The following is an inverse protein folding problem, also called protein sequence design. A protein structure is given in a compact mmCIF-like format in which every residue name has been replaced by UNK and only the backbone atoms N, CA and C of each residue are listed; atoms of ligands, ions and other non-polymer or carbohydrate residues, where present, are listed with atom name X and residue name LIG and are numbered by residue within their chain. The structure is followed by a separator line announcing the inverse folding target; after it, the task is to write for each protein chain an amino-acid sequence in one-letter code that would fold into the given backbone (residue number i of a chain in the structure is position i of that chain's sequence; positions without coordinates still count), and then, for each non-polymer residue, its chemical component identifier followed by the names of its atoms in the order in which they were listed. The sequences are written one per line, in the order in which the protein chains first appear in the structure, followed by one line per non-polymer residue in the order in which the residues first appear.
data_IF_340940858579
#
_entry.id   IF_340940858579
#
_cell.length_a   1.000
_cell.length_b   1.000
_cell.length_c   1.000
_cell.angle_alpha   90.00
_cell.angle_beta   90.00
_cell.angle_gamma   90.00
#
_symmetry.space_group_name_H-M   'P 1'
#
loop_
_entity.id
_entity.type
_entity.pdbx_description
1 polymer ?
#
# COMPACT_ATOMS: atom_id res chain seq x y z
N UNK A 1 6.87 -36.66 -20.12
CA UNK A 1 6.83 -36.51 -19.15
C UNK A 1 8.12 -36.12 -18.38
N UNK A 2 8.91 -35.47 -19.02
CA UNK A 2 10.12 -34.54 -18.68
C UNK A 2 10.35 -33.41 -18.49
N UNK A 3 9.17 -32.79 -18.98
CA UNK A 3 9.31 -31.26 -19.68
C UNK A 3 8.81 -30.71 -18.07
N UNK A 4 8.32 -31.49 -17.36
CA UNK A 4 7.79 -30.74 -15.78
C UNK A 4 8.66 -30.23 -14.49
N UNK A 5 9.70 -31.00 -14.53
CA UNK A 5 10.96 -31.40 -14.02
C UNK A 5 12.21 -30.25 -13.99
N UNK A 6 11.99 -29.63 -14.97
CA UNK A 6 13.17 -28.24 -15.48
C UNK A 6 12.51 -27.05 -15.02
N UNK A 7 10.79 -27.22 -14.43
CA UNK A 7 10.53 -26.12 -14.35
C UNK A 7 10.90 -25.87 -12.45
N UNK A 8 10.43 -27.20 -12.03
CA UNK A 8 10.34 -27.68 -10.53
C UNK A 8 11.99 -26.69 -10.51
N UNK A 9 12.86 -26.99 -10.76
CA UNK A 9 14.76 -27.05 -10.46
C UNK A 9 14.69 -25.33 -10.61
N UNK A 10 14.33 -24.81 -11.14
CA UNK A 10 14.47 -23.30 -11.43
C UNK A 10 14.00 -22.46 -10.33
N UNK A 11 12.25 -23.42 -9.91
CA UNK A 11 11.40 -22.93 -8.69
C UNK A 11 12.40 -23.15 -7.65
N UNK A 12 13.24 -24.22 -6.94
CA UNK A 12 13.51 -24.39 -5.85
C UNK A 12 15.36 -23.67 -5.58
N UNK A 13 15.74 -23.39 -6.82
CA UNK A 13 16.79 -22.20 -6.79
C UNK A 13 16.43 -20.86 -6.61
N UNK A 14 15.37 -20.66 -7.16
CA UNK A 14 14.65 -19.48 -6.34
C UNK A 14 14.17 -19.24 -5.27
N UNK A 15 13.59 -20.23 -4.43
CA UNK A 15 13.63 -20.36 -3.40
C UNK A 15 15.00 -20.53 -2.58
N UNK A 16 15.75 -21.04 -2.83
CA UNK A 16 17.01 -21.07 -2.27
C UNK A 16 17.91 -19.32 -2.38
N UNK A 17 17.71 -18.69 -3.61
CA UNK A 17 18.42 -17.59 -3.95
C UNK A 17 17.18 -16.24 -2.35
N UNK A 18 16.18 -16.47 -2.35
CA UNK A 18 15.12 -15.96 -1.40
C UNK A 18 15.64 -16.30 -0.15
N UNK A 19 16.09 -17.58 0.25
CA UNK A 19 16.34 -18.03 1.84
C UNK A 19 17.92 -17.81 1.78
N UNK A 20 18.74 -17.53 1.12
CA UNK A 20 20.02 -17.38 1.25
C UNK A 20 20.29 -15.60 1.24
N UNK A 21 18.83 -15.00 0.66
CA UNK A 21 19.04 -13.17 1.37
C UNK A 21 18.33 -13.05 2.78
N UNK A 22 19.31 -13.26 3.51
CA UNK A 22 19.05 -13.00 5.04
C UNK A 22 19.35 -11.26 4.72
N UNK A 23 18.99 -10.70 4.07
CA UNK A 23 19.37 -9.22 4.44
C UNK A 23 18.33 -8.62 5.57
N UNK A 24 18.81 -8.43 6.66
CA UNK A 24 17.98 -8.01 7.32
C UNK A 24 16.79 -6.99 6.66
N UNK A 25 15.73 -6.65 6.93
CA UNK A 25 15.03 -5.31 7.02
C UNK A 25 15.89 -4.09 7.49
N UNK A 26 16.23 -3.03 6.70
CA UNK A 26 17.21 -1.92 6.46
C UNK A 26 16.50 -1.66 8.16
N UNK A 27 17.16 -0.95 8.90
CA UNK A 27 16.87 0.11 10.09
C UNK A 27 17.01 1.57 9.31
N UNK A 28 16.07 2.04 9.69
CA UNK A 28 15.34 3.28 8.71
C UNK A 28 16.24 4.30 9.56
N UNK A 29 16.36 5.77 9.64
CA UNK A 29 17.09 6.67 10.77
C UNK A 29 15.62 7.25 11.11
N UNK A 30 16.03 6.96 12.53
CA UNK A 30 14.99 8.02 13.18
C UNK A 30 15.07 9.32 12.88
N UNK A 31 13.96 10.35 13.55
CA UNK A 31 13.46 11.79 13.31
C UNK A 31 13.31 12.42 14.58
N UNK A 32 13.67 13.28 15.02
CA UNK A 32 13.64 13.91 16.77
C UNK A 32 12.19 14.34 16.32
N UNK A 33 11.36 13.53 17.45
CA UNK A 33 9.58 13.84 17.71
C UNK A 33 9.76 15.23 17.77
N UNK A 34 10.12 16.21 18.28
CA UNK A 34 9.44 17.56 18.68
C UNK A 34 9.75 18.24 17.16
N UNK A 35 9.86 17.80 16.29
CA UNK A 35 9.60 18.49 14.97
C UNK A 35 8.21 17.92 14.45
N UNK A 36 7.24 17.47 15.50
CA UNK A 36 6.15 17.20 15.25
C UNK A 36 5.14 18.38 16.14
N UNK A 37 5.66 18.77 16.83
CA UNK A 37 5.43 20.35 17.45
C UNK A 37 5.38 21.37 16.93
N UNK A 38 6.28 21.30 15.52
CA UNK A 38 5.70 22.78 14.56
C UNK A 38 4.27 22.70 13.99
N UNK A 39 3.74 21.72 13.56
CA UNK A 39 2.57 21.86 13.22
C UNK A 39 1.24 21.59 13.66
N UNK A 40 0.35 22.16 13.05
CA UNK A 40 -1.17 22.43 13.79
C UNK A 40 -1.62 20.91 13.58
N UNK A 41 -2.14 20.44 14.58
CA UNK A 41 -3.37 18.99 15.02
C UNK A 41 -4.43 19.68 15.04
N UNK A 42 -4.89 20.30 13.53
CA UNK A 42 -6.12 20.77 13.07
C UNK A 42 -6.75 19.78 11.99
N UNK A 43 -7.89 19.30 11.68
CA UNK A 43 -8.17 18.54 10.79
C UNK A 43 -8.73 19.26 10.01
N UNK A 44 -7.79 18.98 8.43
CA UNK A 44 -8.41 19.73 7.14
C UNK A 44 -9.44 19.13 7.04
N UNK A 45 -10.33 20.27 6.11
CA UNK A 45 -11.67 20.08 4.99
C UNK A 45 -11.89 18.93 4.31
N UNK A 46 -10.71 18.74 3.80
CA UNK A 46 -10.51 18.22 2.51
C UNK A 46 -10.69 16.70 3.02
N UNK A 47 -9.88 16.47 3.56
CA UNK A 47 -10.08 14.97 4.29
C UNK A 47 -11.25 14.55 5.14
N UNK A 48 -11.60 15.51 6.11
CA UNK A 48 -12.99 15.09 6.26
C UNK A 48 -14.23 14.94 5.54
N UNK A 49 -14.00 15.51 4.56
CA UNK A 49 -15.11 15.23 3.32
C UNK A 49 -14.09 13.79 2.54
N UNK A 50 -13.42 13.72 2.52
CA UNK A 50 -13.00 12.18 1.66
C UNK A 50 -13.29 11.24 2.79
N UNK A 51 -13.88 10.91 3.71
CA UNK A 51 -14.52 9.79 4.36
C UNK A 51 -13.25 9.67 5.67
N UNK A 52 -12.50 10.47 5.83
CA UNK A 52 -11.38 10.37 7.00
C UNK A 52 -12.27 11.18 8.14
N UNK A 53 -12.08 10.12 9.36
CA UNK A 53 -12.66 10.33 10.68
C UNK A 53 -11.49 11.58 11.52
N UNK A 54 -12.06 12.12 12.35
CA UNK A 54 -11.13 12.85 13.55
C UNK A 54 -10.21 11.68 14.05
N UNK A 55 -10.77 10.84 14.51
CA UNK A 55 -10.18 9.78 14.99
C UNK A 55 -9.12 9.23 14.61
N UNK A 56 -9.28 9.03 13.22
CA UNK A 56 -8.68 8.30 12.05
C UNK A 56 -7.02 9.44 11.86
N UNK A 57 -7.26 10.79 11.60
CA UNK A 57 -6.47 12.00 11.59
C UNK A 57 -6.35 11.96 12.90
N UNK A 58 -6.34 11.77 14.10
CA UNK A 58 -5.66 11.55 15.41
C UNK A 58 -4.69 10.44 15.73
N UNK A 59 -5.37 9.41 15.60
CA UNK A 59 -4.25 8.14 15.11
C UNK A 59 -3.19 8.45 14.92
N UNK A 60 -3.18 8.57 13.29
CA UNK A 60 -2.07 9.00 12.08
C UNK A 60 -0.98 10.06 12.53
N UNK A 61 -1.49 10.72 13.35
CA UNK A 61 -0.94 11.80 14.28
C UNK A 61 -1.34 13.04 12.74
N UNK A 62 -2.02 13.38 11.79
CA UNK A 62 -1.90 13.87 11.02
C UNK A 62 -1.87 15.52 11.09
N UNK A 63 -1.23 16.21 10.80
CA UNK A 63 -1.20 17.85 11.25
C UNK A 63 -1.28 18.87 9.63
N UNK A 64 -1.38 19.83 9.98
CA UNK A 64 -1.18 20.55 8.61
C UNK A 64 0.37 21.86 8.96
N UNK A 65 0.80 22.14 7.75
CA UNK A 65 1.76 23.04 8.21
C UNK A 65 1.30 24.22 7.33
N UNK A 66 1.05 25.30 7.96
CA UNK A 66 0.53 27.01 7.17
C UNK A 66 1.61 27.31 6.50
N UNK A 67 2.74 27.30 6.52
CA UNK A 67 3.86 28.15 5.51
C UNK A 67 3.56 27.36 4.54
N UNK A 68 3.44 26.33 4.16
CA UNK A 68 3.76 25.64 2.58
C UNK A 68 2.20 24.89 2.09
N UNK A 69 1.00 24.90 3.06
CA UNK A 69 -0.36 24.97 2.52
C UNK A 69 -0.01 23.32 2.58
N UNK A 70 0.53 22.34 3.69
CA UNK A 70 0.31 21.43 3.35
C UNK A 70 -0.12 20.22 4.14
N UNK A 71 -0.87 19.81 4.12
CA UNK A 71 -1.48 18.14 5.49
C UNK A 71 -0.23 17.37 5.52
N UNK A 72 0.07 17.60 6.64
CA UNK A 72 1.38 16.32 7.19
C UNK A 72 1.20 15.22 7.64
N UNK A 73 1.85 14.36 6.96
CA UNK A 73 1.33 12.51 7.12
C UNK A 73 3.08 12.23 8.19
N UNK A 74 3.28 12.19 9.45
CA UNK A 74 4.04 11.40 9.67
C UNK A 74 3.98 9.85 9.13
N UNK A 75 5.15 9.85 9.21
CA UNK A 75 6.08 7.93 9.10
C UNK A 75 6.39 7.23 9.98
N UNK A 76 5.59 5.99 10.36
CA UNK A 76 6.07 5.34 11.52
C UNK A 76 6.64 4.12 11.12
N UNK A 77 7.71 3.55 11.54
CA UNK A 77 8.05 2.16 11.42
C UNK A 77 7.69 1.35 12.25
N UNK A 78 7.68 -0.03 12.43
CA UNK A 78 7.23 -1.19 13.15
C UNK A 78 7.38 -1.23 14.67
N UNK A 79 8.55 0.00 14.59
CA UNK A 79 8.69 0.26 16.64
C UNK A 79 8.51 1.17 17.05
N UNK A 80 7.21 2.25 16.22
CA UNK A 80 6.63 3.16 16.42
C UNK A 80 7.54 4.56 16.15
N UNK A 81 8.91 4.22 15.65
CA UNK A 81 9.80 5.36 15.79
C UNK A 81 9.24 5.82 14.60
N UNK A 82 9.54 7.68 14.76
CA UNK A 82 9.14 8.72 13.24
C UNK A 82 10.30 8.54 12.29
N UNK A 83 10.05 7.79 11.05
CA UNK A 83 11.22 8.01 10.21
C UNK A 83 11.34 8.99 9.24
N UNK A 84 10.21 9.38 9.00
CA UNK A 84 10.03 10.38 7.88
C UNK A 84 8.64 11.35 7.95
N UNK A 85 8.48 12.04 6.71
CA UNK A 85 7.24 12.92 7.64
C UNK A 85 7.06 13.44 6.11
N UNK A 86 5.81 13.19 5.28
CA UNK A 86 5.11 13.37 3.75
C UNK A 86 4.57 15.04 4.33
N UNK A 87 4.36 15.58 2.99
CA UNK A 87 3.76 16.79 2.78
C UNK A 87 2.43 16.75 1.65
N UNK A 88 1.44 16.64 1.50
CA UNK A 88 0.63 16.59 0.65
C UNK A 88 -0.12 18.48 0.74
N UNK A 89 0.42 18.49 -0.75
CA UNK A 89 0.07 19.94 -1.44
C UNK A 89 -1.54 20.00 -1.92
N UNK A 90 -2.05 21.43 -1.26
CA UNK A 90 -3.54 21.55 -1.18
C UNK A 90 -3.64 22.27 -2.39
N UNK A 91 -3.03 23.17 -3.14
CA UNK A 91 -2.92 24.07 -3.75
C UNK A 91 -2.59 23.80 -5.41
N UNK A 92 -3.40 23.42 -6.44
CA UNK A 92 -3.08 22.47 -7.46
C UNK A 92 -1.89 23.19 -8.30
N UNK A 93 -1.41 24.26 -8.50
CA UNK A 93 -0.23 24.97 -8.65
C UNK A 93 0.83 24.39 -7.78
N UNK A 94 0.77 23.96 -7.02
CA UNK A 94 1.88 22.97 -6.16
C UNK A 94 2.10 21.81 -6.77
N UNK A 95 0.54 21.20 -6.62
CA UNK A 95 0.60 20.26 -7.06
C UNK A 95 0.94 19.54 -8.89
N UNK A 96 0.66 20.55 -9.43
CA UNK A 96 1.53 20.58 -11.02
C UNK A 96 2.59 20.73 -11.08
N UNK A 97 3.53 21.55 -10.24
CA UNK A 97 4.75 21.50 -10.01
C UNK A 97 5.71 21.09 -9.99
N UNK A 98 5.17 20.35 -8.66
CA UNK A 98 6.07 19.28 -7.59
C UNK A 98 5.49 17.49 -7.26
N UNK A 99 4.08 17.60 -7.40
CA UNK A 99 3.25 16.47 -7.38
C UNK A 99 2.65 16.99 -5.66
N UNK A 100 1.63 15.83 -5.73
CA UNK A 100 0.31 15.85 -5.07
C UNK A 100 0.88 15.89 -3.64
N UNK A 101 2.17 14.31 -3.45
CA UNK A 101 2.71 13.90 -2.31
C UNK A 101 4.10 14.13 -1.97
N UNK A 102 4.90 14.75 -1.10
CA UNK A 102 6.23 15.30 -1.54
C UNK A 102 6.76 15.01 -0.16
N UNK A 103 8.26 14.14 0.03
CA UNK A 103 9.07 14.72 1.46
C UNK A 103 8.56 16.26 1.95
N UNK A 104 7.87 16.33 3.19
CA UNK A 104 7.88 17.20 4.03
C UNK A 104 9.34 18.55 4.24
N UNK A 105 9.53 19.28 3.54
CA UNK A 105 10.91 19.71 4.00
C UNK A 105 10.69 21.11 4.93
N UNK A 106 11.86 21.18 5.74
CA UNK A 106 11.61 22.22 7.05
C UNK A 106 13.17 22.58 7.00
N UNK A 107 13.52 24.15 6.95
CA UNK A 107 14.71 25.30 6.79
C UNK A 107 15.59 24.12 6.21
N UNK A 108 15.56 24.23 4.71
CA UNK A 108 15.79 23.68 3.46
C UNK A 108 16.34 22.17 3.87
N UNK A 109 16.06 21.18 4.75
CA UNK A 109 15.88 19.84 5.47
C UNK A 109 14.91 18.85 4.79
N UNK A 110 14.79 18.12 4.04
CA UNK A 110 13.90 17.02 3.97
C UNK A 110 13.57 16.24 4.82
N UNK A 111 12.52 16.00 5.35
CA UNK A 111 12.62 15.26 6.10
C UNK A 111 11.90 13.95 5.27
N UNK A 112 12.20 13.11 4.99
CA UNK A 112 12.14 11.80 3.45
C UNK A 112 12.95 10.42 4.21
N UNK A 113 12.38 9.36 3.93
CA UNK A 113 12.60 8.25 3.66
C UNK A 113 12.34 7.44 2.49
N UNK A 114 12.78 5.99 3.01
CA UNK A 114 12.93 5.31 1.59
C UNK A 114 11.38 4.28 2.01
N UNK A 115 10.15 4.65 0.92
CA UNK A 115 9.12 4.56 1.11
C UNK A 115 9.10 3.11 1.21
N UNK A 116 9.73 2.55 0.09
CA UNK A 116 9.78 0.89 -0.21
C UNK A 116 10.56 -0.11 0.73
N UNK A 117 10.94 0.57 2.00
CA UNK A 117 11.93 0.17 3.20
C UNK A 117 10.69 0.12 4.36
N UNK A 118 9.51 0.56 4.27
CA UNK A 118 8.61 0.40 5.37
C UNK A 118 6.91 0.24 4.55
N UNK A 119 6.41 -0.19 5.58
CA UNK A 119 4.18 -0.05 5.36
C UNK A 119 3.89 0.98 5.82
N UNK A 120 3.45 2.01 5.37
CA UNK A 120 2.62 3.36 6.09
C UNK A 120 1.33 2.32 6.97
N UNK A 121 1.27 3.18 8.14
CA UNK A 121 0.25 2.61 8.83
C UNK A 121 0.39 1.14 9.62
N UNK A 122 1.74 0.70 9.36
CA UNK A 122 1.81 -0.43 10.15
C UNK A 122 2.20 -0.44 11.75
N UNK A 123 2.64 0.66 12.35
CA UNK A 123 2.58 1.00 13.51
C UNK A 123 0.89 1.21 14.56
N UNK A 124 0.17 1.37 13.79
CA UNK A 124 -1.43 1.42 14.07
C UNK A 124 -1.53 0.03 14.10
N UNK A 125 -1.40 -0.76 12.79
CA UNK A 125 -2.52 -1.93 12.38
C UNK A 125 -1.89 -3.34 12.59
N UNK A 126 -0.58 -3.25 12.69
CA UNK A 126 0.08 -4.46 13.27
C UNK A 126 -0.36 -4.98 14.21
N UNK A 127 -1.01 -5.06 15.46
CA UNK A 127 -1.46 -5.95 16.22
C UNK A 127 -2.53 -6.94 15.79
N UNK A 128 -3.59 -5.62 14.96
CA UNK A 128 -4.92 -6.09 14.48
C UNK A 128 -4.25 -7.41 12.85
N UNK A 129 -3.56 -7.37 12.15
CA UNK A 129 -2.91 -7.66 11.00
C UNK A 129 -2.63 -9.00 11.69
N UNK A 130 -1.17 -9.33 12.55
CA UNK A 130 -0.97 -10.52 13.43
C UNK A 130 -1.77 -10.93 13.80
N UNK A 131 -2.92 -10.76 14.91
CA UNK A 131 -4.39 -11.56 14.97
C UNK A 131 -5.13 -12.32 14.02
N UNK A 132 -5.18 -11.33 12.87
CA UNK A 132 -6.09 -11.89 12.04
C UNK A 132 -5.29 -12.66 10.67
N UNK A 133 -3.96 -12.57 10.56
CA UNK A 133 -3.21 -13.12 9.58
C UNK A 133 -3.72 -12.81 8.29
N UNK A 134 -4.00 -11.45 8.06
CA UNK A 134 -4.64 -10.77 6.80
C UNK A 134 -4.32 -9.02 7.00
N UNK A 135 -3.52 -9.04 5.91
CA UNK A 135 -3.43 -7.57 5.69
C UNK A 135 -3.86 -7.21 4.15
N UNK A 136 -4.51 -5.77 4.33
CA UNK A 136 -4.97 -4.91 2.72
C UNK A 136 -3.92 -3.68 2.37
N UNK A 137 -3.25 -3.89 1.38
CA UNK A 137 -2.18 -3.27 0.57
C UNK A 137 -2.83 -2.28 -0.42
N UNK A 138 -2.82 -1.14 0.19
CA UNK A 138 -3.38 0.06 -0.30
C UNK A 138 -2.22 1.20 -1.04
N UNK A 139 -2.45 1.67 -2.35
CA UNK A 139 -1.38 2.62 -3.21
C UNK A 139 -0.84 3.65 -1.90
N UNK A 140 -2.13 4.30 -1.31
CA UNK A 140 -1.93 5.66 -0.63
C UNK A 140 -1.95 5.84 1.34
N UNK A 141 -1.54 6.74 1.76
CA UNK A 141 -1.53 6.66 3.54
C UNK A 141 -2.70 7.64 3.41
N UNK A 142 -3.81 8.10 2.20
CA UNK A 142 -5.51 8.71 2.54
C UNK A 142 -6.01 7.16 2.66
N UNK A 143 -5.62 6.15 2.16
CA UNK A 143 -6.60 4.92 1.79
C UNK A 143 -6.48 3.79 3.53
N UNK A 144 -5.26 4.32 3.80
CA UNK A 144 -5.12 3.58 5.54
C UNK A 144 -5.99 4.40 6.16
N UNK A 145 -6.06 5.48 6.04
CA UNK A 145 -7.07 6.49 7.28
C UNK A 145 -8.42 6.03 6.39
N UNK A 146 -9.11 6.21 5.73
CA UNK A 146 -10.20 5.40 5.32
C UNK A 146 -10.66 4.49 5.94
N UNK A 147 -9.99 3.48 5.59
CA UNK A 147 -10.11 2.11 6.16
C UNK A 147 -10.22 2.13 7.75
N UNK A 148 -9.22 3.14 8.68
CA UNK A 148 -9.47 3.24 9.79
C UNK A 148 -10.76 3.81 10.59
N UNK A 149 -11.09 4.86 9.30
CA UNK A 149 -12.37 5.14 9.42
C UNK A 149 -13.63 4.31 9.40
N UNK A 150 -13.53 3.39 9.00
CA UNK A 150 -14.61 2.29 8.30
C UNK A 150 -14.89 1.31 9.76
N UNK A 151 -13.11 1.35 10.34
CA UNK A 151 -13.14 0.01 10.81
C UNK A 151 -12.83 0.11 12.25
N UNK A 152 -12.21 1.32 12.33
CA UNK A 152 -11.71 1.62 13.87
C UNK A 152 -10.25 0.62 14.32
N UNK A 153 -10.47 0.35 15.36
CA UNK A 153 -9.08 -0.53 15.88
C UNK A 153 -9.17 -1.88 14.87
N UNK A 154 -10.08 -2.13 14.56
CA UNK A 154 -10.37 -3.53 13.40
C UNK A 154 -9.98 -3.51 12.25
N UNK A 155 -9.29 -1.92 11.45
CA UNK A 155 -8.56 -1.71 10.39
C UNK A 155 -7.22 -2.62 10.19
N UNK A 156 -7.00 -3.54 8.93
CA UNK A 156 -5.96 -4.02 8.71
C UNK A 156 -5.34 -3.53 7.38
N UNK A 157 -5.42 -2.41 7.22
CA UNK A 157 -5.05 -1.78 6.01
C UNK A 157 -3.70 -1.05 6.20
N UNK A 158 -2.61 -1.60 5.02
CA UNK A 158 -1.51 -0.92 4.87
C UNK A 158 -1.15 -0.36 3.73
N UNK A 159 -0.14 0.58 3.38
CA UNK A 159 -0.18 1.53 2.09
C UNK A 159 1.27 0.95 1.61
N UNK A 160 2.12 1.19 0.59
CA UNK A 160 2.88 0.88 -0.34
C UNK A 160 3.60 2.46 -0.50
N UNK A 161 2.68 3.21 -1.12
CA UNK A 161 3.08 4.55 -0.94
C UNK A 161 3.76 5.09 -2.47
N UNK A 162 3.17 3.95 -3.18
CA UNK A 162 3.22 3.47 -4.32
C UNK A 162 2.57 2.62 -4.96
N UNK A 163 2.69 2.53 -6.66
CA UNK A 163 1.90 1.21 -7.49
C UNK A 163 3.10 -0.17 -7.08
N UNK A 164 3.58 -0.63 -6.43
CA UNK A 164 4.82 -1.77 -6.06
C UNK A 164 5.05 -1.92 -4.95
N UNK A 165 4.82 -3.63 -4.63
CA UNK A 165 5.46 -4.02 -3.31
C UNK A 165 6.96 -4.39 -3.21
N UNK A 166 7.83 -3.56 -2.94
CA UNK A 166 9.02 -4.05 -2.75
C UNK A 166 9.34 -5.34 -1.94
N UNK A 167 10.60 -5.83 -2.42
CA UNK A 167 10.89 -7.24 -1.45
C UNK A 167 10.97 -6.54 0.13
N UNK A 168 11.51 -5.79 0.67
CA UNK A 168 11.65 -5.49 1.87
C UNK A 168 10.17 -5.12 2.37
N UNK A 169 8.80 -4.80 1.63
CA UNK A 169 7.64 -5.09 2.13
C UNK A 169 7.37 -6.52 2.26
N UNK A 170 7.37 -7.15 0.90
CA UNK A 170 7.43 -8.46 1.04
C UNK A 170 7.71 -8.98 2.30
N UNK A 171 8.98 -8.74 2.62
CA UNK A 171 9.17 -9.39 4.26
C UNK A 171 8.63 -8.67 5.73
N UNK A 172 8.19 -7.22 5.33
CA UNK A 172 7.52 -7.31 6.55
C UNK A 172 6.14 -7.59 6.32
N UNK A 173 5.52 -8.11 5.76
CA UNK A 173 4.11 -8.72 5.05
C UNK A 173 3.94 -10.31 5.68
N UNK A 174 5.08 -11.07 5.00
CA UNK A 174 5.33 -12.55 5.07
C UNK A 174 6.13 -12.72 6.55
N UNK A 175 7.18 -11.68 6.77
CA UNK A 175 7.89 -13.02 8.13
C UNK A 175 8.09 -11.45 9.28
N UNK A 176 7.48 -10.93 9.04
CA UNK A 176 7.38 -9.85 10.40
C UNK A 176 5.80 -10.10 10.83
N UNK A 177 5.00 -9.52 9.33
CA UNK A 177 3.48 -9.48 10.14
C UNK A 177 2.58 -11.38 10.14
N UNK A 178 3.51 -11.75 9.44
CA UNK A 178 2.90 -13.43 9.53
C UNK A 178 1.92 -13.55 8.73
N UNK A 179 2.08 -12.80 7.36
CA UNK A 179 0.30 -12.70 6.74
C UNK A 179 0.27 -14.07 6.20
N UNK A 180 -1.01 -14.28 6.20
CA UNK A 180 -1.63 -16.02 5.79
C UNK A 180 -2.77 -15.25 4.26
N UNK A 181 -3.00 -14.40 4.41
CA UNK A 181 -4.07 -13.59 3.52
C UNK A 181 -3.56 -12.40 2.96
N UNK A 182 -3.10 -11.82 1.88
CA UNK A 182 -2.71 -10.27 1.64
C UNK A 182 -3.97 -9.94 0.08
N UNK A 183 -4.38 -8.74 0.62
CA UNK A 183 -5.75 -8.27 -0.41
C UNK A 183 -4.98 -6.95 -0.66
N UNK A 184 -4.61 -7.00 -2.10
CA UNK A 184 -4.30 -5.66 -2.82
C UNK A 184 -5.27 -4.97 -3.76
N UNK A 185 -5.32 -3.63 -3.16
CA UNK A 185 -6.40 -2.85 -3.36
C UNK A 185 -5.89 -1.48 -3.47
N UNK A 186 -5.42 -1.74 -5.30
CA UNK A 186 -4.61 -0.55 -5.72
C UNK A 186 -5.53 0.10 -6.65
N UNK A 187 -5.31 1.38 -6.80
CA UNK A 187 -6.27 2.22 -7.60
C UNK A 187 -6.54 2.17 -8.82
N UNK A 188 -8.21 2.33 -9.24
CA UNK A 188 -8.24 1.79 -10.59
C UNK A 188 -7.53 2.50 -11.35
N UNK A 189 -6.78 1.73 -12.26
CA UNK A 189 -6.23 2.38 -13.72
C UNK A 189 -6.83 1.69 -14.91
N UNK A 190 -7.95 1.92 -15.20
CA UNK A 190 -8.87 1.29 -16.07
C UNK A 190 -10.38 1.72 -16.40
N UNK A 191 -10.79 2.39 -17.37
CA UNK A 191 -12.09 3.28 -16.96
C UNK A 191 -13.01 2.44 -16.95
N UNK A 192 -13.54 1.16 -18.05
CA UNK A 192 -14.46 0.27 -17.89
C UNK A 192 -13.91 -0.96 -17.87
N UNK A 193 -14.59 -1.74 -16.96
CA UNK A 193 -14.24 -3.11 -16.09
C UNK A 193 -14.28 -4.68 -16.96
N UNK A 194 -14.58 -4.38 -17.94
CA UNK A 194 -14.99 -5.24 -19.63
C UNK A 194 -14.18 -4.68 -20.74
N UNK A 195 -13.50 -3.73 -20.58
CA UNK A 195 -12.39 -3.60 -21.58
C UNK A 195 -11.18 -4.53 -21.07
N UNK A 196 -10.07 -3.80 -22.77
CA UNK A 196 -9.08 -4.70 -22.91
C UNK A 196 -8.21 -4.40 -21.57
N UNK A 197 -8.17 -2.40 -21.43
CA UNK A 197 -7.84 -1.74 -20.25
C UNK A 197 -7.55 -2.70 -18.84
N UNK A 198 -8.76 -2.87 -18.64
CA UNK A 198 -8.58 -3.80 -17.61
C UNK A 198 -8.28 -5.41 -17.49
N UNK A 199 -7.99 -5.67 -18.70
CA UNK A 199 -7.04 -7.06 -18.59
C UNK A 199 -6.45 -6.55 -18.57
N UNK A 200 -5.25 -5.57 -18.81
CA UNK A 200 -3.71 -5.32 -18.71
C UNK A 200 -3.60 -5.21 -17.66
N UNK A 201 -4.15 -4.22 -17.24
CA UNK A 201 -4.17 -3.91 -15.50
C UNK A 201 -4.29 -5.25 -14.75
N UNK A 202 -5.37 -6.18 -14.79
CA UNK A 202 -5.43 -7.16 -14.19
C UNK A 202 -3.68 -8.10 -14.45
N UNK A 203 -3.24 -8.04 -15.70
CA UNK A 203 -1.61 -8.69 -15.90
C UNK A 203 -1.19 -8.52 -15.19
N UNK A 204 -0.88 -6.57 -15.10
CA UNK A 204 0.15 -6.37 -14.38
C UNK A 204 -0.25 -6.15 -12.83
N UNK A 205 -1.35 -6.60 -12.20
CA UNK A 205 -1.26 -6.69 -10.92
C UNK A 205 -0.63 -8.04 -10.60
N UNK A 206 -1.43 -9.15 -11.37
CA UNK A 206 -0.65 -10.42 -11.34
C UNK A 206 0.82 -10.73 -11.28
N UNK A 207 1.43 -10.07 -12.10
CA UNK A 207 2.82 -10.12 -12.13
C UNK A 207 3.38 -9.49 -10.80
N UNK A 208 2.72 -8.42 -10.73
CA UNK A 208 3.38 -7.51 -9.32
C UNK A 208 3.29 -8.76 -8.15
N UNK A 209 2.57 -9.60 -7.61
CA UNK A 209 2.17 -10.17 -6.52
C UNK A 209 2.87 -11.61 -6.65
N UNK A 210 3.25 -11.95 -8.18
CA UNK A 210 4.29 -13.13 -8.86
C UNK A 210 4.81 -14.04 -7.70
N UNK A 211 5.95 -12.88 -7.08
CA UNK A 211 6.83 -13.49 -5.97
C UNK A 211 5.86 -13.78 -4.40
N UNK A 212 5.00 -13.43 -4.42
CA UNK A 212 4.11 -13.72 -2.93
C UNK A 212 2.85 -14.75 -2.86
N UNK A 213 2.59 -14.63 -3.98
CA UNK A 213 1.17 -16.31 -4.02
C UNK A 213 1.96 -17.56 -3.61
N UNK A 214 3.54 -17.87 -4.21
CA UNK A 214 3.99 -19.36 -2.86
C UNK A 214 4.12 -19.22 -1.71
N UNK A 215 3.99 -17.75 -1.38
CA UNK A 215 3.80 -18.17 0.39
C UNK A 215 2.57 -17.56 1.06
N UNK A 216 1.90 -17.31 0.43
CA UNK A 216 0.40 -16.88 0.87
C UNK A 216 -0.99 -16.78 -0.39
N UNK A 217 -2.02 -16.74 0.63
CA UNK A 217 -3.37 -16.46 -0.48
C UNK A 217 -2.74 -14.88 -0.68
N UNK A 218 -2.91 -14.71 -1.75
CA UNK A 218 -3.34 -13.34 -2.65
C UNK A 218 -4.61 -13.47 -3.24
N UNK A 219 -5.16 -11.65 -2.59
CA UNK A 219 -6.28 -11.65 -3.59
C UNK A 219 -6.32 -10.27 -4.32
N UNK A 220 -6.68 -10.07 -5.16
CA UNK A 220 -6.83 -8.63 -5.60
C UNK A 220 -8.31 -8.29 -5.59
N UNK A 221 -8.32 -6.95 -5.44
CA UNK A 221 -9.89 -6.08 -5.46
C UNK A 221 -10.03 -5.63 -6.90
N UNK A 222 -10.62 -5.61 -7.21
CA UNK A 222 -11.11 -5.21 -9.04
C UNK A 222 -12.30 -5.23 -8.89
N UNK A 223 -12.51 -3.87 -9.47
CA UNK A 223 -13.86 -3.20 -9.58
C UNK A 223 -14.66 -4.19 -10.68
N UNK A 224 -15.60 -4.78 -11.05
CA UNK A 224 -15.91 -5.56 -12.32
C UNK A 224 -17.69 -4.90 -12.83
N UNK A 225 -18.25 -4.00 -11.36
CA UNK A 225 -19.50 -3.58 -11.82
C UNK A 225 -19.18 -1.54 -12.33
N UNK A 226 -18.17 -0.92 -12.17
CA UNK A 226 -17.70 0.33 -12.28
C UNK A 226 -18.16 0.70 -11.37
N UNK A 227 -18.52 0.60 -10.11
CA UNK A 227 -18.33 1.42 -9.14
C UNK A 227 -17.31 2.44 -8.28
N UNK A 228 -16.22 2.31 -8.66
CA UNK A 228 -15.20 2.96 -9.08
C UNK A 228 -14.75 4.16 -9.88
N UNK A 229 -14.67 5.55 -9.96
CA UNK A 229 -14.06 6.38 -10.86
C UNK A 229 -13.04 5.85 -11.04
N UNK A 230 -12.39 6.28 -11.99
CA UNK A 230 -10.68 6.22 -13.11
C UNK A 230 -9.99 6.65 -11.88
N UNK A 231 -8.66 6.12 -11.14
CA UNK A 231 -7.91 5.89 -10.22
C UNK A 231 -8.52 6.16 -8.79
N UNK A 232 -9.68 6.10 -8.55
CA UNK A 232 -10.27 5.91 -7.43
C UNK A 232 -9.33 4.95 -6.58
N UNK A 233 -9.22 4.75 -5.55
CA UNK A 233 -8.97 4.01 -4.17
C UNK A 233 -9.92 3.15 -4.41
N UNK A 234 -10.30 2.15 -3.79
CA UNK A 234 -11.40 0.95 -3.24
C UNK A 234 -11.68 1.48 -2.06
N UNK A 235 -11.23 2.33 -1.05
CA UNK A 235 -11.35 2.88 0.15
C UNK A 235 -12.16 4.49 -0.35
N UNK A 236 -12.25 4.96 -1.89
CA UNK A 236 -12.47 6.24 -1.81
C UNK A 236 -14.24 6.28 -1.62
N UNK A 237 -15.13 5.55 -1.88
CA UNK A 237 -16.27 5.31 -2.26
C UNK A 237 -17.60 5.24 -1.43
N UNK A 238 -16.65 5.02 0.26
CA UNK A 238 -17.04 4.60 1.48
C UNK A 238 -17.05 3.12 1.28
N UNK A 239 -17.64 2.77 3.49
CA UNK A 239 -17.15 1.83 3.72
C UNK A 239 -18.23 0.33 3.17
N UNK A 240 -19.50 0.68 2.32
CA UNK A 240 -20.85 -0.13 1.87
C UNK A 240 -19.70 -0.96 0.51
N UNK A 241 -19.22 0.00 -0.63
CA UNK A 241 -18.29 -0.30 -1.76
C UNK A 241 -17.68 -0.59 -1.36
N UNK A 242 -16.48 -0.79 -0.58
CA UNK A 242 -15.71 -1.32 -0.25
C UNK A 242 -15.26 -3.10 0.67
N UNK A 243 -16.94 -2.76 1.13
CA UNK A 243 -17.39 -4.64 1.61
C UNK A 243 -17.69 -5.10 0.34
N UNK A 244 -18.48 -4.48 -0.44
CA UNK A 244 -19.25 -5.71 -1.77
C UNK A 244 -17.76 -5.77 -2.71
N UNK A 245 -16.67 -5.02 -2.54
CA UNK A 245 -15.19 -5.28 -3.26
C UNK A 245 -14.66 -6.19 -2.68
N UNK A 246 -14.34 -6.25 -1.39
CA UNK A 246 -14.34 -7.46 -0.71
C UNK A 246 -14.97 -8.55 -0.36
N UNK A 247 -15.87 -8.95 -0.99
CA UNK A 247 -16.77 -9.99 -0.87
C UNK A 247 -16.52 -10.50 -2.15
N UNK A 248 -16.37 -9.53 -3.57
CA UNK A 248 -15.81 -10.04 -4.82
C UNK A 248 -14.78 -10.18 -5.36
N UNK A 249 -13.70 -10.27 -4.26
CA UNK A 249 -11.67 -10.45 -4.60
C UNK A 249 -12.17 -11.40 -5.08
N UNK A 250 -11.18 -11.16 -6.15
CA UNK A 250 -10.22 -12.15 -6.53
C UNK A 250 -8.81 -13.12 -6.23
N UNK A 251 -9.44 -14.27 -6.04
CA UNK A 251 -7.64 -15.57 -5.49
C UNK A 251 -6.81 -15.75 -6.93
N UNK A 252 -5.90 -15.15 -6.25
CA UNK A 252 -4.59 -15.46 -7.71
C UNK A 252 -4.19 -16.95 -7.34
N UNK A 253 -3.99 -17.38 -7.93
CA UNK A 253 -3.26 -18.90 -8.34
C UNK A 253 -2.01 -19.22 -8.58
N UNK A 254 -1.07 -19.94 -8.61
CA UNK A 254 -0.13 -20.17 -9.34
C UNK A 254 -0.34 -20.34 -10.71
N UNK A 255 -1.36 -21.40 -11.25
CA UNK A 255 -1.30 -21.40 -12.40
C UNK A 255 -1.78 -20.05 -13.02
N UNK A 256 -2.47 -19.10 -12.49
CA UNK A 256 -3.00 -17.96 -13.21
C UNK A 256 -1.64 -17.11 -13.72
N UNK A 257 -0.70 -16.70 -11.99
CA UNK A 257 0.90 -16.57 -12.48
C UNK A 257 1.79 -16.95 -13.64
N UNK A 258 1.64 -18.48 -13.49
CA UNK A 258 2.43 -18.94 -14.98
C UNK A 258 1.64 -18.28 -16.17
N UNK A 259 0.35 -18.57 -15.96
CA UNK A 259 -0.43 -17.87 -17.57
C UNK A 259 0.27 -16.89 -18.20
N UNK A 260 -0.14 -15.53 -16.84
CA UNK A 260 0.36 -14.46 -17.32
C UNK A 260 1.73 -13.83 -17.14
N UNK A 261 2.66 -14.91 -16.57
CA UNK A 261 3.72 -14.63 -17.34
C UNK A 261 4.75 -14.92 -18.31
N UNK A 262 3.90 -16.22 -18.91
CA UNK A 262 3.89 -16.68 -20.08
C UNK A 262 3.84 -15.96 -21.60
N UNK A 263 2.16 -15.48 -20.95
CA UNK A 263 1.99 -14.50 -22.25
C UNK A 263 2.50 -12.96 -22.46
N UNK A 264 2.89 -12.33 -21.22
CA UNK A 264 3.76 -11.64 -21.23
C UNK A 264 5.18 -11.18 -22.19
N UNK A 265 5.71 -13.07 -22.16
CA UNK A 265 7.14 -13.44 -23.10
C UNK A 265 6.77 -13.63 -24.79
N UNK A 266 5.86 -13.41 -24.76
CA UNK A 266 5.42 -13.11 -26.24
C UNK A 266 5.23 -12.06 -27.03
N UNK A 267 4.86 -11.05 -26.19
CA UNK A 267 4.60 -10.08 -26.93
C UNK A 267 5.93 -8.85 -26.65
N UNK A 268 7.07 -9.51 -26.24
CA UNK A 268 8.44 -9.27 -26.55
C UNK A 268 9.32 -10.10 -27.47
#
# INVERSE_FOLDING_TARGET
KEKNRINDFEWINRLKSVKKNKKEVPTLSEINENILDTFYYAPHEDWLNDNISREALSRYEIGYYGLTNQIVIPHRDKDNRLIGIRGRYLDESDIERVGKYVPLQINGKFLSHQLGSNLYGINVTQDKIKSIRKAMILESEKGCMQNYSYFGDDSFALATCGSNITFTQQKLLLHYLKCEEIIIAFDREYHDAHSFEAEIYYNKLVKKVANIVPYCKVCLLLDSENRLPYKASPTDMGKDVLLELLDEKIVITMDEVNRVLKEMKKEK
#
